data_IF_378519053912
#
_entry.id   IF_378519053912
#
_cell.length_a   1.000
_cell.length_b   1.000
_cell.length_c   1.000
_cell.angle_alpha   90.00
_cell.angle_beta   90.00
_cell.angle_gamma   90.00
#
_symmetry.space_group_name_H-M   'P 1'
#
loop_
_entity.id
_entity.type
_entity.pdbx_description
1 polymer ?
#
# COMPACT_ATOMS: atom_id res chain seq x y z
N UNK A 1 25.63 -60.58 -39.94
CA UNK A 1 25.74 -59.45 -39.76
C UNK A 1 24.37 -58.74 -39.27
N UNK A 2 24.34 -57.99 -37.99
CA UNK A 2 23.32 -57.77 -37.11
C UNK A 2 22.49 -56.72 -38.19
N UNK A 3 21.30 -56.36 -38.71
CA UNK A 3 20.59 -55.28 -39.16
C UNK A 3 20.56 -54.46 -38.04
N UNK A 4 21.47 -53.07 -37.51
CA UNK A 4 21.40 -52.42 -36.86
C UNK A 4 19.89 -51.72 -37.24
N UNK A 5 18.92 -51.56 -36.35
CA UNK A 5 17.77 -50.77 -36.54
C UNK A 5 17.90 -49.26 -36.22
N UNK A 6 18.35 -48.28 -37.33
CA UNK A 6 18.64 -47.23 -37.40
C UNK A 6 17.49 -46.36 -36.86
N UNK A 7 16.17 -46.80 -36.86
CA UNK A 7 15.04 -46.00 -36.04
C UNK A 7 14.78 -45.04 -35.30
N UNK A 8 15.37 -45.57 -34.51
CA UNK A 8 15.19 -45.47 -33.07
C UNK A 8 16.44 -44.33 -32.44
N UNK A 9 17.29 -44.34 -32.94
CA UNK A 9 18.48 -43.79 -32.11
C UNK A 9 18.39 -42.29 -32.19
N UNK A 10 17.50 -41.68 -33.52
CA UNK A 10 18.01 -39.83 -33.65
C UNK A 10 17.07 -39.33 -32.47
N UNK A 11 16.07 -39.74 -31.89
CA UNK A 11 15.16 -39.25 -30.81
C UNK A 11 15.52 -39.62 -29.48
N UNK A 12 16.38 -40.66 -29.45
CA UNK A 12 16.91 -40.30 -27.81
C UNK A 12 18.28 -39.73 -28.13
N UNK A 13 19.02 -40.04 -29.02
CA UNK A 13 20.49 -38.60 -29.40
C UNK A 13 20.25 -37.42 -29.34
N UNK A 14 19.00 -36.27 -30.04
CA UNK A 14 18.91 -35.66 -29.96
C UNK A 14 17.48 -34.75 -29.59
N UNK A 15 16.46 -35.81 -28.96
CA UNK A 15 15.24 -35.48 -28.49
C UNK A 15 15.41 -35.13 -27.13
N UNK A 16 16.14 -36.20 -26.45
CA UNK A 16 16.26 -35.93 -24.86
C UNK A 16 17.14 -35.02 -24.17
N UNK A 17 18.69 -34.68 -25.36
CA UNK A 17 19.09 -33.97 -25.04
C UNK A 17 18.53 -32.22 -24.79
N UNK A 18 18.01 -32.10 -25.72
CA UNK A 18 17.17 -30.81 -26.69
C UNK A 18 15.72 -31.08 -24.91
N UNK A 19 14.58 -31.50 -25.03
CA UNK A 19 14.20 -31.53 -24.15
C UNK A 19 14.91 -31.28 -22.09
N UNK A 20 15.99 -32.29 -21.97
CA UNK A 20 16.39 -31.50 -20.97
C UNK A 20 17.28 -30.47 -20.76
N UNK A 21 17.77 -29.81 -21.90
CA UNK A 21 18.02 -28.41 -22.33
C UNK A 21 17.07 -27.55 -22.08
N UNK A 22 16.13 -27.64 -22.75
CA UNK A 22 14.58 -26.64 -22.58
C UNK A 22 14.38 -27.14 -20.97
N UNK A 23 14.69 -28.01 -20.33
CA UNK A 23 13.97 -28.02 -19.16
C UNK A 23 15.60 -27.48 -18.13
N UNK A 24 16.16 -27.61 -17.96
CA UNK A 24 17.55 -26.49 -17.43
C UNK A 24 17.10 -25.03 -17.63
N UNK A 25 16.89 -24.63 -18.91
CA UNK A 25 17.17 -23.37 -19.20
C UNK A 25 15.39 -22.34 -18.60
N UNK A 26 14.45 -23.58 -18.58
CA UNK A 26 13.24 -22.89 -17.96
C UNK A 26 13.35 -23.40 -16.32
N UNK A 27 13.89 -24.33 -15.96
CA UNK A 27 13.89 -24.41 -14.68
C UNK A 27 15.11 -23.56 -13.79
N UNK A 28 14.41 -22.42 -12.97
CA UNK A 28 14.98 -22.04 -12.21
C UNK A 28 15.93 -20.96 -12.05
N UNK A 29 15.43 -19.94 -13.60
CA UNK A 29 15.92 -18.40 -13.91
C UNK A 29 14.81 -17.81 -12.99
N UNK A 30 15.43 -16.88 -12.87
CA UNK A 30 14.73 -15.64 -11.76
C UNK A 30 13.31 -15.26 -12.97
N UNK A 31 12.35 -15.38 -12.53
CA UNK A 31 10.86 -14.81 -12.68
C UNK A 31 10.61 -13.28 -11.72
N UNK A 32 10.83 -14.09 -10.52
CA UNK A 32 10.90 -12.85 -9.66
C UNK A 32 12.26 -11.94 -9.75
N UNK A 33 11.68 -10.01 -10.32
CA UNK A 33 12.64 -9.37 -10.25
C UNK A 33 11.76 -7.99 -10.31
N UNK A 34 12.79 -7.02 -9.97
CA UNK A 34 11.60 -5.97 -10.19
C UNK A 34 11.41 -5.14 -11.80
N UNK A 35 9.99 -4.55 -12.04
CA UNK A 35 10.19 -4.55 -13.54
C UNK A 35 9.49 -3.48 -13.22
N UNK A 36 9.88 -1.77 -13.09
CA UNK A 36 8.47 -0.71 -13.23
C UNK A 36 8.51 -0.70 -14.44
N UNK A 37 8.59 -0.91 -15.64
CA UNK A 37 7.57 -1.08 -16.78
C UNK A 37 6.15 -1.29 -16.38
N UNK A 38 6.44 -2.56 -16.20
CA UNK A 38 5.20 -2.97 -15.01
C UNK A 38 4.40 -2.70 -14.02
N UNK A 39 4.96 -1.70 -13.14
CA UNK A 39 4.91 -0.93 -12.06
C UNK A 39 4.85 -2.00 -10.66
N UNK A 40 6.27 -2.95 -10.92
CA UNK A 40 6.84 -4.04 -10.12
C UNK A 40 7.94 -3.50 -9.22
N UNK A 41 8.11 -3.67 -8.34
CA UNK A 41 8.99 -3.71 -7.21
C UNK A 41 8.79 -4.41 -5.62
N UNK A 42 10.17 -5.21 -5.52
CA UNK A 42 9.64 -6.47 -4.36
C UNK A 42 10.78 -5.37 -3.15
N UNK A 43 9.97 -5.06 -2.11
CA UNK A 43 10.92 -4.68 -1.36
C UNK A 43 11.67 -5.64 0.11
N UNK A 44 12.98 -6.01 -0.39
CA UNK A 44 13.76 -6.15 1.15
C UNK A 44 13.79 -5.57 2.33
N UNK A 45 13.75 -6.22 3.70
CA UNK A 45 12.61 -7.48 3.46
C UNK A 45 11.01 -7.38 3.18
N UNK A 46 10.58 -8.28 3.09
CA UNK A 46 9.24 -8.62 2.99
C UNK A 46 8.31 -8.32 4.23
N UNK A 47 8.91 -8.15 5.38
CA UNK A 47 8.33 -8.69 6.55
C UNK A 47 8.60 -7.06 7.48
N UNK A 48 8.00 -6.88 8.72
CA UNK A 48 8.65 -5.46 8.69
C UNK A 48 7.96 -5.44 10.87
N UNK A 49 8.84 -5.64 11.90
CA UNK A 49 7.83 -5.05 13.08
C UNK A 49 6.92 -3.80 13.37
N UNK A 50 6.13 -4.23 13.79
CA UNK A 50 5.41 -2.75 14.44
C UNK A 50 5.12 -2.73 15.50
N UNK A 51 5.58 -2.06 16.53
CA UNK A 51 4.97 -2.25 17.72
C UNK A 51 3.58 -0.72 17.93
N UNK A 52 2.67 -1.12 18.88
CA UNK A 52 1.72 -0.50 19.02
C UNK A 52 1.73 -0.22 20.60
N UNK A 53 0.67 0.45 20.55
CA UNK A 53 0.14 1.13 22.48
C UNK A 53 -0.88 1.58 22.02
N UNK A 54 -2.07 1.25 23.22
CA UNK A 54 -3.67 2.18 22.73
C UNK A 54 -3.57 2.82 24.30
N UNK A 55 -4.19 4.09 24.41
CA UNK A 55 -4.35 4.49 25.75
C UNK A 55 -5.43 5.01 25.78
N UNK A 56 -6.98 5.40 26.85
CA UNK A 56 -7.66 6.10 26.79
C UNK A 56 -7.81 6.95 27.93
N UNK A 57 -8.76 7.75 27.93
CA UNK A 57 -9.78 8.49 29.06
C UNK A 57 -10.96 8.75 29.10
N UNK A 58 -11.81 9.50 29.56
CA UNK A 58 -13.32 9.99 29.96
C UNK A 58 -13.50 10.24 28.22
N UNK A 59 -12.55 10.96 27.82
CA UNK A 59 -12.48 12.03 26.34
C UNK A 59 -12.18 11.70 25.06
N UNK A 60 -10.40 10.96 24.93
CA UNK A 60 -9.73 10.77 24.02
C UNK A 60 -9.35 9.37 24.31
N UNK A 61 -8.74 9.09 23.03
CA UNK A 61 -8.16 7.87 23.16
C UNK A 61 -6.68 8.24 21.92
N UNK A 62 -5.59 7.63 22.42
CA UNK A 62 -4.31 7.29 22.42
C UNK A 62 -3.98 6.33 21.74
N UNK A 63 -3.09 6.62 20.19
CA UNK A 63 -2.09 5.23 19.51
C UNK A 63 -0.94 5.45 19.46
N UNK A 64 -0.09 5.32 19.95
CA UNK A 64 1.22 5.26 19.93
C UNK A 64 1.71 4.15 18.87
N UNK A 65 2.55 4.29 17.91
CA UNK A 65 2.95 3.42 16.68
C UNK A 65 4.77 3.83 17.05
N UNK A 66 5.09 2.45 16.67
CA UNK A 66 6.72 2.69 16.92
C UNK A 66 7.33 1.50 16.01
N UNK A 67 8.47 1.88 15.05
CA UNK A 67 8.93 1.23 13.68
C UNK A 67 9.85 1.23 13.52
N UNK A 68 10.66 0.39 12.51
CA UNK A 68 12.05 0.99 12.44
C UNK A 68 12.18 1.36 10.75
N UNK A 69 12.59 2.42 10.86
CA UNK A 69 13.55 3.56 9.24
C UNK A 69 14.59 3.78 9.47
N UNK A 70 15.37 3.04 8.54
CA UNK A 70 16.64 3.82 7.96
C UNK A 70 16.97 5.11 8.22
N UNK A 71 15.74 6.01 7.38
CA UNK A 71 16.25 7.35 7.74
C UNK A 71 14.92 7.91 7.70
N UNK A 72 14.69 8.93 8.22
CA UNK A 72 12.94 9.52 8.28
C UNK A 72 13.18 10.46 7.00
N UNK A 73 12.61 10.04 6.12
CA UNK A 73 12.30 10.30 4.83
C UNK A 73 10.87 11.55 5.17
N UNK A 74 11.06 12.75 5.62
CA UNK A 74 10.20 13.89 5.82
C UNK A 74 9.44 14.48 4.73
N UNK A 75 10.22 14.65 4.16
CA UNK A 75 9.82 15.78 2.14
C UNK A 75 9.13 14.61 1.44
N UNK A 76 8.15 15.93 1.02
CA UNK A 76 7.19 15.48 0.04
C UNK A 76 7.21 16.42 -0.85
N UNK A 77 7.28 15.79 -2.21
CA UNK A 77 6.76 16.82 -3.44
C UNK A 77 7.18 18.28 -3.38
N UNK A 78 8.87 18.13 -3.77
CA UNK A 78 9.97 19.48 -3.65
C UNK A 78 9.84 20.10 -4.87
N UNK A 79 9.78 21.40 -5.05
CA UNK A 79 10.47 21.95 -6.10
C UNK A 79 11.37 22.61 -6.00
N UNK A 80 12.62 21.94 -7.15
CA UNK A 80 13.77 22.55 -6.89
C UNK A 80 14.18 23.45 -8.30
N UNK A 81 14.70 24.44 -8.22
CA UNK A 81 15.00 25.78 -9.31
C UNK A 81 16.27 24.62 -9.79
N UNK A 82 16.08 24.73 -11.03
CA UNK A 82 17.51 23.86 -12.17
C UNK A 82 17.88 24.68 -13.27
N UNK A 83 18.19 24.79 -13.79
CA UNK A 83 18.45 25.75 -15.20
C UNK A 83 17.83 26.69 -15.19
N UNK A 84 17.25 27.10 -14.63
CA UNK A 84 15.83 28.78 -15.17
C UNK A 84 14.76 28.49 -14.76
N UNK A 85 14.27 26.85 -14.24
CA UNK A 85 12.99 26.14 -14.36
C UNK A 85 12.97 25.65 -12.82
N UNK A 86 12.09 25.78 -12.25
CA UNK A 86 11.23 24.97 -11.08
C UNK A 86 10.57 23.46 -11.35
N UNK A 87 11.67 22.13 -11.36
CA UNK A 87 11.78 21.67 -11.33
C UNK A 87 10.93 20.37 -10.24
N UNK A 88 9.85 19.66 -10.41
CA UNK A 88 9.55 18.81 -9.64
C UNK A 88 10.22 17.53 -9.21
N UNK A 89 10.04 17.27 -7.80
CA UNK A 89 10.93 15.95 -7.27
C UNK A 89 10.21 15.41 -6.31
N UNK A 90 9.78 14.22 -6.06
CA UNK A 90 8.87 13.78 -5.26
C UNK A 90 7.52 13.16 -6.16
N UNK A 91 7.43 11.67 -6.65
CA UNK A 91 6.67 11.01 -6.84
C UNK A 91 6.15 9.28 -6.53
N UNK A 92 5.08 9.08 -6.45
CA UNK A 92 4.83 7.65 -6.32
C UNK A 92 4.91 6.74 -7.53
N UNK A 93 6.50 5.97 -7.25
CA UNK A 93 7.03 5.12 -8.34
C UNK A 93 7.35 3.86 -7.54
N UNK A 94 7.50 2.67 -8.72
CA UNK A 94 7.88 1.28 -8.57
C UNK A 94 9.18 1.76 -7.57
N UNK A 95 8.84 1.50 -6.35
CA UNK A 95 10.37 1.84 -5.49
C UNK A 95 10.26 2.84 -4.83
N UNK A 96 11.15 3.01 -4.02
CA UNK A 96 12.03 4.03 -3.40
C UNK A 96 11.92 5.10 -4.42
N UNK A 97 11.92 6.87 -3.85
CA UNK A 97 11.77 7.86 -4.36
C UNK A 97 13.27 8.17 -4.45
N UNK A 98 14.25 8.22 -5.40
CA UNK A 98 15.63 8.56 -5.45
C UNK A 98 16.17 9.61 -4.94
N UNK A 99 15.44 10.51 -4.81
CA UNK A 99 15.95 11.61 -4.24
C UNK A 99 15.36 11.77 -2.59
N UNK A 100 14.50 10.65 -1.79
CA UNK A 100 14.32 10.48 -0.80
C UNK A 100 13.26 11.68 -0.39
N UNK A 101 12.68 12.49 -1.77
CA UNK A 101 11.14 13.16 -1.36
C UNK A 101 9.99 12.72 -1.69
N UNK A 102 9.71 11.42 -0.27
CA UNK A 102 8.20 10.86 -0.60
C UNK A 102 8.16 10.59 0.69
N UNK A 103 7.88 10.99 1.56
CA UNK A 103 7.55 11.28 3.38
C UNK A 103 7.57 9.29 3.94
N UNK A 104 7.45 9.24 4.72
CA UNK A 104 7.08 8.18 5.65
C UNK A 104 6.08 8.37 6.13
N UNK A 105 4.74 7.24 6.74
CA UNK A 105 3.56 7.89 6.65
C UNK A 105 3.38 6.44 7.76
N UNK A 106 2.31 6.58 8.76
CA UNK A 106 1.61 5.43 8.91
C UNK A 106 -0.03 5.70 9.00
N UNK A 107 -0.83 4.55 8.35
CA UNK A 107 -2.28 4.66 8.43
C UNK A 107 -2.40 3.44 9.12
N UNK A 108 -4.11 4.10 9.48
CA UNK A 108 -4.54 2.74 10.59
C UNK A 108 -6.50 3.10 10.28
N UNK A 109 -7.06 1.67 9.19
CA UNK A 109 -8.34 1.39 9.51
C UNK A 109 -9.04 1.09 10.63
N UNK A 110 -10.08 1.88 10.96
CA UNK A 110 -10.77 1.28 12.16
C UNK A 110 -12.49 0.56 11.45
N UNK A 111 -12.78 0.43 12.40
CA UNK A 111 -14.34 -0.54 12.07
C UNK A 111 -15.34 -0.63 13.89
N UNK A 112 -16.05 -0.30 13.93
CA UNK A 112 -16.93 -1.24 15.34
C UNK A 112 -18.11 -2.27 15.18
N UNK A 113 -17.60 -2.59 13.65
CA UNK A 113 -18.22 -4.37 13.10
C UNK A 113 -19.34 -3.67 12.37
N UNK A 114 -19.70 -2.43 11.80
CA UNK A 114 -20.27 -1.88 10.70
C UNK A 114 -20.21 -2.45 9.30
N UNK A 115 -18.78 -3.12 9.11
CA UNK A 115 -18.39 -3.47 7.92
C UNK A 115 -17.90 -5.01 8.40
N UNK A 116 -19.12 -5.64 7.95
CA UNK A 116 -18.86 -7.49 7.75
C UNK A 116 -17.26 -8.00 7.04
N UNK A 117 -16.78 -8.64 7.35
CA UNK A 117 -15.68 -9.22 7.20
C UNK A 117 -14.46 -8.43 7.29
N UNK A 118 -14.70 -7.25 7.70
CA UNK A 118 -13.48 -6.46 8.45
C UNK A 118 -12.21 -6.91 8.85
N UNK A 119 -12.96 -7.80 10.14
CA UNK A 119 -12.51 -8.01 11.44
C UNK A 119 -11.93 -9.40 10.74
N UNK A 120 -12.20 -10.17 9.73
CA UNK A 120 -11.66 -11.17 9.20
C UNK A 120 -10.58 -11.38 8.54
N UNK A 121 -10.59 -10.53 7.16
CA UNK A 121 -9.85 -10.33 6.18
C UNK A 121 -9.19 -8.70 6.37
N UNK A 122 -9.49 -7.76 7.34
CA UNK A 122 -8.81 -6.51 7.24
C UNK A 122 -8.40 -6.03 6.02
N UNK A 123 -7.68 -4.98 5.79
CA UNK A 123 -7.33 -4.37 4.39
C UNK A 123 -7.26 -5.19 3.05
N UNK A 124 -7.95 -6.09 2.61
CA UNK A 124 -7.96 -7.05 2.04
C UNK A 124 -9.62 -6.95 1.62
N UNK A 125 -10.56 -6.25 1.87
CA UNK A 125 -11.60 -6.12 1.42
C UNK A 125 -11.98 -4.89 0.99
N UNK A 126 -10.77 -4.13 1.02
CA UNK A 126 -10.79 -2.29 0.34
C UNK A 126 -10.12 -2.38 -0.62
N UNK A 127 -9.41 -4.02 -1.35
CA UNK A 127 -9.03 -3.92 -2.51
C UNK A 127 -9.39 -4.14 -3.64
N UNK A 128 -9.80 -3.54 -4.19
CA UNK A 128 -10.85 -3.73 -5.38
C UNK A 128 -10.13 -4.15 -7.12
N UNK A 129 -11.17 -4.45 -7.96
CA UNK A 129 -10.60 -4.66 -9.35
C UNK A 129 -9.85 -3.34 -9.85
N UNK A 130 -8.93 -3.70 -10.39
CA UNK A 130 -7.77 -2.68 -11.11
C UNK A 130 -7.66 -1.48 -10.69
N UNK A 131 -7.36 -1.48 -9.29
CA UNK A 131 -6.75 -0.45 -8.42
C UNK A 131 -5.49 0.52 -9.46
N UNK A 132 -5.23 1.72 -8.88
CA UNK A 132 -4.20 2.46 -8.99
C UNK A 132 -2.98 2.23 -8.51
N UNK A 133 -1.94 1.90 -9.70
CA UNK A 133 -0.61 1.24 -9.37
C UNK A 133 -0.64 0.10 -9.75
N UNK A 134 -1.73 -0.74 -9.74
CA UNK A 134 -1.71 -2.39 -10.28
C UNK A 134 -1.29 -2.21 -11.33
N UNK A 135 -0.23 -3.32 -11.98
CA UNK A 135 -0.05 -3.56 -13.36
C UNK A 135 -0.81 -3.55 -14.53
N UNK A 136 -2.55 -3.90 -14.06
CA UNK A 136 -3.34 -4.13 -14.52
C UNK A 136 -4.51 -2.74 -14.36
N UNK A 137 -3.97 -1.25 -13.87
CA UNK A 137 -4.70 -0.48 -13.22
C UNK A 137 -6.02 0.04 -14.60
N UNK A 138 -6.98 0.42 -14.03
CA UNK A 138 -8.14 0.68 -15.03
C UNK A 138 -6.80 2.35 -15.63
N UNK A 139 -7.46 3.03 -16.53
CA UNK A 139 -6.70 3.64 -17.28
C UNK A 139 -7.42 5.29 -16.91
N UNK A 140 -6.76 6.39 -16.03
CA UNK A 140 -7.50 7.62 -16.09
C UNK A 140 -8.28 8.37 -17.09
N UNK A 141 -8.57 7.89 -18.59
CA UNK A 141 -9.47 8.40 -19.67
C UNK A 141 -10.47 7.59 -19.34
N UNK A 142 -10.30 6.15 -18.53
CA UNK A 142 -11.84 5.52 -18.57
C UNK A 142 -12.55 5.67 -17.11
N UNK A 143 -11.90 5.80 -16.66
CA UNK A 143 -11.98 6.54 -15.03
C UNK A 143 -12.94 7.81 -15.08
N UNK A 144 -11.96 8.80 -15.87
CA UNK A 144 -12.57 10.38 -15.95
C UNK A 144 -14.17 10.21 -17.04
N UNK A 145 -14.58 8.88 -17.41
CA UNK A 145 -15.66 8.78 -18.12
C UNK A 145 -16.70 8.32 -17.22
N UNK A 146 -16.34 7.86 -16.34
CA UNK A 146 -17.26 6.57 -15.14
C UNK A 146 -18.16 7.60 -14.67
N UNK A 147 -19.73 7.25 -14.96
CA UNK A 147 -20.86 8.23 -14.61
C UNK A 147 -20.36 8.62 -12.49
N UNK A 148 -19.86 8.03 -11.95
CA UNK A 148 -20.02 7.95 -10.55
C UNK A 148 -18.48 8.27 -10.07
N UNK A 149 -17.25 7.70 -10.22
CA UNK A 149 -15.78 8.39 -10.17
C UNK A 149 -15.77 9.46 -11.17
N UNK A 150 -15.58 9.16 -11.83
CA UNK A 150 -15.52 10.29 -12.87
C UNK A 150 -16.38 11.44 -13.12
N UNK A 151 -17.41 11.71 -13.45
CA UNK A 151 -18.09 12.89 -13.71
C UNK A 151 -18.83 13.45 -12.44
N UNK A 152 -19.02 12.77 -11.44
CA UNK A 152 -19.60 13.36 -10.21
C UNK A 152 -18.38 13.29 -8.85
N UNK A 153 -17.43 12.57 -8.41
CA UNK A 153 -16.26 12.52 -8.09
C UNK A 153 -15.61 13.21 -8.20
N UNK A 154 -15.13 13.11 -9.69
CA UNK A 154 -13.64 14.18 -10.13
C UNK A 154 -12.79 13.83 -10.34
N UNK A 155 -12.91 12.30 -10.00
CA UNK A 155 -11.32 11.17 -10.09
C UNK A 155 -10.58 10.45 -11.34
N UNK A 156 -9.95 10.37 -11.40
CA UNK A 156 -9.76 9.99 -12.52
C UNK A 156 -8.52 8.49 -12.09
N UNK A 157 -8.48 7.65 -11.55
CA UNK A 157 -8.45 6.57 -10.57
C UNK A 157 -8.86 5.86 -10.16
N UNK A 158 -9.02 4.61 -9.53
CA UNK A 158 -9.69 3.45 -9.01
C UNK A 158 -8.63 3.46 -7.54
N UNK A 159 -9.57 3.73 -6.24
CA UNK A 159 -8.64 3.73 -4.96
C UNK A 159 -9.55 2.87 -3.92
N UNK A 160 -9.17 2.60 -3.07
CA UNK A 160 -10.17 1.44 -2.17
C UNK A 160 -11.36 1.69 -2.00
N UNK A 161 -11.99 0.67 -1.76
CA UNK A 161 -13.88 0.74 -1.78
C UNK A 161 -13.90 -0.52 -1.35
N UNK A 162 -15.20 -0.42 -0.52
CA UNK A 162 -15.87 -1.65 0.25
C UNK A 162 -16.74 -2.58 -0.63
N UNK A 163 -16.46 -4.04 -0.52
CA UNK A 163 -17.69 -4.74 -1.70
C UNK A 163 -18.75 -4.22 -1.55
N UNK A 164 -19.78 -4.04 -0.62
CA UNK A 164 -21.49 -4.35 -1.23
C UNK A 164 -21.22 -2.58 -1.53
N UNK A 165 -20.59 -1.97 -1.66
CA UNK A 165 -20.75 -0.28 -2.66
C UNK A 165 -20.28 -0.58 -3.87
N UNK A 166 -20.28 -1.76 -4.72
CA UNK A 166 -20.56 -2.06 -5.96
C UNK A 166 -22.10 -3.18 -5.93
N UNK A 167 -22.26 -3.29 -6.88
CA UNK A 167 -23.62 -3.83 -7.35
C UNK A 167 -23.14 -5.46 -8.17
N UNK A 168 -21.92 -5.27 -8.81
CA UNK A 168 -20.92 -6.39 -9.22
C UNK A 168 -19.78 -5.93 -8.55
N UNK A 169 -19.20 -6.84 -7.13
CA UNK A 169 -17.81 -6.86 -6.40
C UNK A 169 -16.82 -6.93 -6.80
N UNK A 170 -16.56 -7.62 -8.30
CA UNK A 170 -15.42 -8.25 -9.01
C UNK A 170 -15.30 -6.85 -10.19
N UNK A 171 -16.20 -6.16 -10.39
CA UNK A 171 -16.37 -4.70 -11.34
C UNK A 171 -16.24 -3.52 -10.60
N UNK A 172 -15.19 -3.01 -10.95
CA UNK A 172 -15.17 -1.24 -10.30
C UNK A 172 -15.95 0.22 -10.55
N UNK A 173 -16.37 -0.60 -12.13
CA UNK A 173 -17.15 -0.12 -12.80
C UNK A 173 -18.89 -0.04 -11.59
N UNK A 174 -19.31 -0.63 -11.53
CA UNK A 174 -20.65 -1.16 -10.82
C UNK A 174 -20.75 -0.27 -10.13
N UNK A 175 -20.41 0.54 -9.41
CA UNK A 175 -20.91 1.59 -7.89
C UNK A 175 -22.58 1.69 -8.16
N UNK A 176 -22.84 1.21 -7.11
CA UNK A 176 -23.89 1.36 -6.23
C UNK A 176 -24.78 2.58 -6.60
N UNK A 177 -26.22 2.56 -6.70
CA UNK A 177 -26.79 3.79 -6.33
C UNK A 177 -26.89 4.98 -5.36
N UNK A 178 -26.48 6.25 -5.49
CA UNK A 178 -26.39 7.02 -4.68
C UNK A 178 -27.33 6.83 -3.70
N UNK A 179 -28.82 6.32 -3.72
CA UNK A 179 -29.35 5.86 -2.63
C UNK A 179 -29.31 4.94 -1.45
N UNK A 180 -28.64 4.17 -2.23
CA UNK A 180 -27.71 2.71 -1.15
C UNK A 180 -26.63 3.41 -0.61
N UNK A 181 -25.55 3.87 -1.62
CA UNK A 181 -24.33 4.36 -0.72
C UNK A 181 -24.92 5.58 0.80
N UNK A 182 -25.89 6.33 0.39
CA UNK A 182 -25.61 7.27 1.13
C UNK A 182 -26.91 5.98 2.88
N UNK A 183 -27.94 5.43 2.52
CA UNK A 183 -28.25 4.40 3.36
C UNK A 183 -27.22 3.40 3.89
N UNK A 184 -26.16 3.45 2.86
CA UNK A 184 -25.03 2.28 3.78
C UNK A 184 -24.13 2.79 4.97
N UNK A 185 -23.53 4.22 4.57
CA UNK A 185 -22.92 5.29 5.09
C UNK A 185 -23.97 5.19 6.44
N UNK A 186 -24.78 5.97 6.18
CA UNK A 186 -26.02 6.33 7.59
C UNK A 186 -26.11 4.71 8.28
N UNK A 187 -26.18 3.70 7.85
CA UNK A 187 -26.15 1.90 8.42
C UNK A 187 -24.75 1.60 9.23
N UNK A 188 -23.60 3.02 9.18
CA UNK A 188 -22.43 2.86 10.12
C UNK A 188 -21.49 1.82 8.28
N UNK A 189 -21.83 1.76 7.34
CA UNK A 189 -21.02 0.69 6.49
C UNK A 189 -19.83 1.04 5.70
N UNK A 190 -18.81 1.55 6.64
CA UNK A 190 -17.66 2.43 6.05
C UNK A 190 -16.31 1.85 7.15
N UNK A 191 -15.13 2.25 6.42
CA UNK A 191 -13.78 1.89 7.74
C UNK A 191 -13.21 3.19 7.95
N UNK A 192 -13.37 3.93 8.63
CA UNK A 192 -12.66 5.61 9.66
C UNK A 192 -11.37 4.66 9.01
N UNK A 193 -10.68 5.87 8.29
CA UNK A 193 -8.87 6.15 8.28
C UNK A 193 -7.89 7.38 8.71
N UNK A 194 -7.62 7.00 9.53
CA UNK A 194 -6.67 8.03 10.13
C UNK A 194 -4.91 7.62 9.41
N UNK A 195 -4.72 8.59 9.44
CA UNK A 195 -3.25 8.61 8.36
C UNK A 195 -2.62 9.73 7.87
N UNK A 196 -1.44 9.63 9.21
CA UNK A 196 -0.50 10.56 9.73
C UNK A 196 0.34 10.63 8.65
N UNK A 197 1.29 11.74 8.01
CA UNK A 197 2.42 12.04 7.33
C UNK A 197 3.28 12.66 7.92
N UNK A 198 4.76 12.39 7.44
CA UNK A 198 5.86 12.88 7.85
C UNK A 198 6.43 14.41 7.63
N UNK A 199 5.77 14.35 6.10
CA UNK A 199 6.46 15.91 5.64
C UNK A 199 4.81 16.89 5.49
N UNK A 200 3.84 16.03 4.88
CA UNK A 200 2.67 16.80 4.71
C UNK A 200 1.18 17.07 6.31
N UNK A 201 1.71 15.72 7.40
CA UNK A 201 0.63 17.02 8.72
C UNK A 201 1.42 17.05 9.86
N UNK A 202 2.61 16.14 10.05
CA UNK A 202 3.76 16.21 11.28
C UNK A 202 4.11 17.35 11.42
N UNK A 203 4.65 18.34 11.12
CA UNK A 203 5.33 19.73 11.46
C UNK A 203 3.82 20.63 12.00
N UNK A 204 3.00 20.58 11.58
CA UNK A 204 1.90 21.11 12.14
C UNK A 204 1.44 20.70 12.98
N UNK A 205 1.45 19.27 13.69
CA UNK A 205 0.92 18.72 14.73
C UNK A 205 -0.39 18.08 14.12
N UNK A 206 -0.21 17.81 12.66
CA UNK A 206 -1.98 17.14 12.50
C UNK A 206 -1.47 15.74 11.68
N UNK A 207 -2.65 15.16 11.75
CA UNK A 207 -2.98 13.87 10.52
C UNK A 207 -4.39 14.31 10.20
N UNK A 208 -4.25 13.08 8.92
CA UNK A 208 -5.12 13.58 7.93
C UNK A 208 -6.83 12.66 8.12
N UNK A 209 -7.55 13.04 8.49
CA UNK A 209 -8.69 12.45 8.46
C UNK A 209 -9.29 11.91 7.37
N UNK A 210 -9.99 10.36 7.43
CA UNK A 210 -10.84 10.33 6.09
C UNK A 210 -11.60 8.61 6.13
N UNK A 211 -11.87 8.44 5.39
CA UNK A 211 -12.79 7.18 5.40
C UNK A 211 -12.91 6.26 3.85
N UNK A 212 -13.13 5.17 3.43
CA UNK A 212 -13.42 4.45 2.84
C UNK A 212 -14.81 3.92 2.71
N UNK A 213 -15.35 4.03 1.53
CA UNK A 213 -16.92 2.90 1.39
C UNK A 213 -16.74 3.45 -0.23
N UNK A 214 -17.70 3.92 -1.13
CA UNK A 214 -17.18 3.42 -2.81
C UNK A 214 -16.19 3.88 -3.10
N UNK A 215 -15.23 4.92 -2.70
CA UNK A 215 -14.20 5.45 -2.79
C UNK A 215 -13.01 5.90 -1.59
N UNK A 216 -12.00 6.02 -1.85
CA UNK A 216 -11.22 6.31 -0.12
C UNK A 216 -11.34 7.85 -0.27
N UNK A 217 -12.33 8.04 0.41
CA UNK A 217 -12.77 9.74 0.65
C UNK A 217 -11.89 10.23 1.21
N UNK A 218 -11.62 11.86 1.58
CA UNK A 218 -11.67 12.43 2.82
C UNK A 218 -12.78 13.15 3.55
N UNK A 219 -12.50 13.44 4.92
CA UNK A 219 -14.05 13.42 5.80
C UNK A 219 -14.06 15.34 5.43
N UNK A 220 -15.22 15.73 6.32
CA UNK A 220 -16.01 17.46 5.49
C UNK A 220 -14.72 18.05 6.41
N UNK A 221 -14.57 19.04 5.31
CA UNK A 221 -13.64 19.94 5.69
C UNK A 221 -12.36 20.32 5.11
N UNK A 222 -11.17 21.13 5.69
CA UNK A 222 -9.90 21.03 4.71
C UNK A 222 -9.21 20.18 5.76
N UNK A 223 -8.22 19.71 4.47
CA UNK A 223 -7.12 18.70 5.01
C UNK A 223 -5.43 19.34 5.66
N UNK A 224 -4.75 19.01 5.57
CA UNK A 224 -3.51 19.51 6.35
C UNK A 224 -2.25 20.48 5.55
N UNK A 225 -3.27 20.43 3.84
CA UNK A 225 -2.01 20.63 2.77
C UNK A 225 -3.03 21.40 2.16
N UNK A 226 -2.09 22.11 1.42
CA UNK A 226 -2.48 22.29 -0.18
C UNK A 226 -1.20 22.28 -1.29
N UNK A 227 -1.65 22.17 -2.29
CA UNK A 227 -0.91 22.53 -3.91
C UNK A 227 -0.20 24.19 -3.80
N UNK A 228 1.25 23.88 -3.67
CA UNK A 228 1.80 25.39 -3.92
C UNK A 228 2.20 25.39 -5.45
N UNK A 229 1.72 25.53 -6.27
CA UNK A 229 1.80 25.28 -7.94
C UNK A 229 0.76 26.26 -8.26
N UNK A 230 1.46 26.99 -9.33
CA UNK A 230 0.99 28.08 -10.25
C UNK A 230 1.19 27.64 -11.58
N UNK A 231 0.13 26.97 -12.32
CA UNK A 231 -0.10 26.32 -13.76
C UNK A 231 0.27 26.93 -14.34
N UNK A 232 -0.11 28.75 -14.67
CA UNK A 232 -0.54 29.51 -15.72
C UNK A 232 0.58 29.82 -16.02
N UNK A 233 1.50 30.22 -14.94
CA UNK A 233 2.95 30.92 -14.85
C UNK A 233 4.34 29.71 -14.35
N UNK A 234 3.72 28.25 -14.74
CA UNK A 234 4.90 27.91 -14.34
C UNK A 234 5.80 27.95 -13.02
N UNK A 235 5.48 28.52 -12.09
CA UNK A 235 6.26 28.70 -11.01
C UNK A 235 5.38 28.32 -9.33
N UNK A 236 6.08 28.46 -8.18
CA UNK A 236 5.72 28.35 -6.75
C UNK A 236 4.22 29.74 -6.35
N UNK A 237 3.36 29.63 -5.87
CA UNK A 237 2.44 30.54 -5.81
C UNK A 237 3.02 31.44 -4.05
N UNK A 238 3.89 30.43 -3.47
CA UNK A 238 4.49 30.95 -2.16
C UNK A 238 6.22 30.34 -2.24
N UNK A 239 6.40 31.26 -0.88
CA UNK A 239 8.01 30.89 -0.94
C UNK A 239 8.14 30.63 0.93
N UNK A 240 9.07 30.45 1.38
CA UNK A 240 9.86 30.80 2.76
C UNK A 240 9.66 32.31 2.91
N UNK A 241 9.26 32.72 4.11
CA UNK A 241 8.76 34.37 4.27
C UNK A 241 10.80 34.57 5.29
N UNK A 242 11.30 34.92 4.29
CA UNK A 242 12.74 35.61 5.03
C UNK A 242 12.56 36.51 6.23
N UNK A 243 11.77 37.09 6.48
CA UNK A 243 11.61 37.96 7.61
C UNK A 243 11.30 37.25 9.02
N UNK A 244 10.62 36.02 9.08
CA UNK A 244 10.03 34.94 9.70
C UNK A 244 11.01 33.57 9.91
N UNK A 245 11.80 33.20 8.75
CA UNK A 245 12.74 32.19 8.83
C UNK A 245 14.43 32.52 8.52
N UNK A 246 14.47 33.97 7.85
CA UNK A 246 15.78 34.09 8.20
C UNK A 246 15.92 33.56 6.40
N UNK A 247 15.51 32.98 5.56
CA UNK A 247 16.01 32.16 4.35
C UNK A 247 14.15 31.96 3.51
N UNK A 248 14.74 32.22 2.31
CA UNK A 248 13.81 32.25 0.99
C UNK A 248 13.73 30.98 0.40
N UNK A 249 14.37 29.74 0.59
CA UNK A 249 14.04 28.24 0.34
C UNK A 249 15.05 27.58 0.89
N UNK A 250 14.67 26.10 1.35
CA UNK A 250 15.92 25.27 1.77
C UNK A 250 16.43 25.06 0.44
N UNK A 251 17.59 24.22 0.91
CA UNK A 251 19.13 23.91 -0.28
C UNK A 251 18.48 22.25 -0.11
N UNK A 252 18.68 22.07 -1.43
CA UNK A 252 19.07 20.80 -1.97
C UNK A 252 19.84 19.73 -1.28
N UNK A 253 20.77 20.08 -1.13
CA UNK A 253 21.66 19.06 0.10
C UNK A 253 21.12 19.04 1.03
N UNK A 254 20.22 19.59 1.55
CA UNK A 254 19.41 19.27 2.95
C UNK A 254 18.40 18.36 2.66
N UNK A 255 17.93 18.46 1.66
CA UNK A 255 16.78 17.99 1.00
C UNK A 255 17.12 16.32 0.99
N UNK A 256 18.61 16.00 0.56
CA UNK A 256 19.14 14.95 -0.25
C UNK A 256 19.66 14.08 1.19
N UNK A 257 19.97 14.84 1.98
CA UNK A 257 21.37 14.47 2.78
C UNK A 257 20.88 13.08 3.69
N UNK A 258 19.34 12.98 4.09
CA UNK A 258 18.88 11.88 4.81
C UNK A 258 19.38 12.14 6.43
N UNK A 259 19.55 13.52 6.37
CA UNK A 259 19.67 14.13 7.80
C UNK A 259 18.32 15.13 8.20
N UNK A 260 17.51 14.77 9.41
CA UNK A 260 16.45 15.88 9.82
C UNK A 260 16.55 16.42 10.95
N UNK A 261 16.79 17.67 11.18
CA UNK A 261 16.29 18.33 12.19
C UNK A 261 14.60 18.92 12.49
N UNK A 262 14.54 18.00 13.46
CA UNK A 262 13.09 18.50 13.47
C UNK A 262 12.81 19.60 14.01
N UNK A 263 13.75 20.39 14.67
CA UNK A 263 13.39 21.46 15.43
C UNK A 263 13.97 22.82 14.18
N UNK A 264 14.42 22.36 12.99
CA UNK A 264 14.76 23.38 12.39
C UNK A 264 13.68 23.64 11.17
N UNK A 265 13.87 23.97 10.19
CA UNK A 265 13.11 24.07 8.91
C UNK A 265 13.36 23.58 7.49
N UNK A 266 12.14 22.91 7.58
CA UNK A 266 11.88 21.75 6.47
C UNK A 266 10.49 21.52 6.07
N UNK A 267 10.00 22.82 6.35
CA UNK A 267 8.44 22.92 5.28
C UNK A 267 7.82 24.16 5.33
N UNK A 268 7.12 24.35 4.27
CA UNK A 268 6.24 25.37 3.90
C UNK A 268 5.03 25.38 4.76
N UNK A 269 4.71 26.57 5.29
CA UNK A 269 2.77 26.44 6.10
C UNK A 269 2.74 28.20 5.88
N UNK A 270 1.28 27.93 6.27
CA UNK A 270 0.87 29.35 6.33
C UNK A 270 1.36 30.44 7.25
N UNK A 271 1.82 29.85 8.51
CA UNK A 271 2.88 30.88 9.50
C UNK A 271 4.29 30.93 9.11
N UNK A 272 4.77 30.59 7.81
CA UNK A 272 5.68 30.42 7.38
C UNK A 272 6.53 30.87 6.61
N UNK A 273 5.08 31.45 5.33
CA UNK A 273 5.26 31.58 4.00
C UNK A 273 5.07 33.22 3.69
N UNK A 274 5.43 33.59 2.64
CA UNK A 274 5.28 34.83 1.98
C UNK A 274 4.68 34.59 0.57
N UNK A 275 4.38 35.65 -0.19
CA UNK A 275 4.19 35.60 -1.70
C UNK A 275 5.29 35.30 -2.40
N UNK A 276 5.44 34.21 -3.39
CA UNK A 276 6.42 34.13 -4.40
C UNK A 276 6.94 35.24 -4.99
N UNK A 277 8.50 35.34 -5.22
CA UNK A 277 9.08 36.44 -5.69
C UNK A 277 9.80 36.14 -7.20
N UNK A 278 9.22 36.26 -8.23
CA UNK A 278 9.78 35.41 -9.45
C UNK A 278 11.15 36.60 -9.63
N UNK A 279 11.04 37.84 -9.15
CA UNK A 279 12.59 38.83 -9.71
C UNK A 279 13.54 38.31 -8.75
N UNK A 280 13.59 37.23 -7.93
CA UNK A 280 14.33 37.10 -7.08
C UNK A 280 15.74 36.31 -7.95
N UNK A 281 17.10 36.91 -7.94
CA UNK A 281 18.05 35.84 -8.19
C UNK A 281 17.78 34.39 -7.53
N UNK A 282 17.00 33.80 -8.28
CA UNK A 282 17.12 32.03 -7.70
C UNK A 282 18.22 31.45 -7.91
N UNK A 283 18.64 31.01 -7.24
CA UNK A 283 20.08 29.74 -7.40
C UNK A 283 19.70 28.22 -7.83
N UNK A 284 20.93 27.60 -8.09
CA UNK A 284 20.66 26.73 -8.43
C UNK A 284 20.58 25.49 -7.58
N UNK A 285 19.56 24.41 -7.37
CA UNK A 285 19.39 24.00 -5.93
C UNK A 285 18.65 24.67 -4.90
N UNK A 286 18.05 25.45 -4.85
CA UNK A 286 16.89 26.21 -4.61
C UNK A 286 16.12 25.98 -4.21
N UNK A 287 15.14 24.92 -3.30
CA UNK A 287 13.97 24.53 -3.02
C UNK A 287 12.87 24.87 -2.25
N UNK A 288 11.64 24.44 -2.77
CA UNK A 288 10.56 25.44 -2.19
C UNK A 288 9.54 24.16 -2.02
N UNK A 289 9.01 24.10 -0.59
CA UNK A 289 7.89 22.71 -0.83
C UNK A 289 6.76 22.87 -1.65
N UNK A 290 6.52 21.97 -2.54
CA UNK A 290 5.06 21.93 -3.65
C UNK A 290 3.62 21.68 -2.35
N UNK A 291 3.88 21.45 -1.61
CA UNK A 291 2.88 21.06 -0.27
C UNK A 291 3.30 21.86 0.85
N UNK A 292 1.69 23.16 0.86
CA UNK A 292 1.72 24.39 2.11
C UNK A 292 1.13 24.03 2.67
N UNK A 293 1.70 23.51 4.16
CA UNK A 293 0.97 23.13 5.08
C UNK A 293 0.05 24.14 5.87
N UNK A 294 -1.12 23.95 6.44
CA UNK A 294 -2.18 24.70 7.14
C UNK A 294 -3.09 23.49 7.92
N UNK A 295 -3.58 24.03 8.92
CA UNK A 295 -4.39 23.61 9.90
C UNK A 295 -5.64 23.04 9.54
N UNK A 296 -5.99 21.76 9.52
CA UNK A 296 -7.08 21.22 9.32
C UNK A 296 -8.35 21.39 9.47
N UNK A 297 -9.74 21.50 9.13
CA UNK A 297 -10.85 22.06 9.82
C UNK A 297 -12.06 21.02 9.43
N UNK A 298 -13.01 21.12 10.01
CA UNK A 298 -13.89 20.31 10.42
C UNK A 298 -13.11 18.73 10.72
N UNK A 299 -14.48 17.77 10.27
CA UNK A 299 -14.02 16.22 10.82
C UNK A 299 -12.39 16.15 10.50
N UNK A 300 -12.31 16.40 9.79
CA UNK A 300 -11.04 16.31 8.52
C UNK A 300 -9.84 16.37 9.48
N UNK A 301 -9.78 17.63 10.28
CA UNK A 301 -9.35 17.34 11.50
C UNK A 301 -9.26 17.14 12.84
N UNK A 302 -9.82 16.13 12.99
CA UNK A 302 -10.16 15.53 14.33
C UNK A 302 -8.93 15.10 14.85
N UNK A 303 -8.25 14.20 14.54
CA UNK A 303 -7.09 13.45 14.60
C UNK A 303 -5.53 14.53 14.86
N UNK A 304 -4.92 14.51 16.31
CA UNK A 304 -4.06 15.83 15.96
C UNK A 304 -2.44 14.26 16.44
N UNK A 305 -1.25 14.88 16.51
CA UNK A 305 -0.31 14.57 16.81
C UNK A 305 -0.32 15.17 18.52
N UNK A 306 -0.23 13.67 19.42
CA UNK A 306 0.01 13.75 21.17
C UNK A 306 1.65 14.24 21.15
N UNK A 307 2.15 15.75 21.37
CA UNK A 307 3.24 15.44 22.30
C UNK A 307 3.87 16.40 20.84
N UNK A 308 5.43 15.17 20.44
CA UNK A 308 6.01 15.16 19.29
C UNK A 308 6.07 13.80 18.56
N UNK A 309 6.04 13.52 17.53
CA UNK A 309 6.23 12.48 15.80
C UNK A 309 7.64 12.70 15.85
N UNK A 310 8.70 11.58 15.85
CA UNK A 310 10.03 11.62 16.15
C UNK A 310 10.56 10.39 15.39
N UNK A 311 11.59 10.85 14.69
CA UNK A 311 12.64 9.52 14.39
C UNK A 311 13.89 10.31 15.15
N UNK A 312 14.25 9.03 15.79
CA UNK A 312 15.22 8.77 16.83
C UNK A 312 16.27 7.35 16.89
N UNK A 313 17.13 7.47 16.10
CA UNK A 313 18.32 6.01 16.62
C UNK A 313 17.42 5.23 15.76
N UNK A 314 16.98 5.32 14.55
CA UNK A 314 16.83 4.58 13.25
C UNK A 314 15.47 4.11 13.61
N UNK A 315 14.31 4.57 14.69
CA UNK A 315 12.81 4.59 14.99
C UNK A 315 12.01 5.77 14.96
N UNK A 316 10.97 5.42 14.05
CA UNK A 316 9.68 6.54 14.74
C UNK A 316 9.34 5.74 15.50
N UNK A 317 9.10 7.21 16.21
CA UNK A 317 7.94 7.25 17.40
C UNK A 317 6.60 8.21 17.14
N UNK A 318 5.36 7.83 17.04
CA UNK A 318 4.77 8.46 16.66
C UNK A 318 3.21 8.63 17.66
N UNK A 319 3.07 9.08 18.52
CA UNK A 319 1.44 9.06 19.13
C UNK A 319 0.05 10.15 18.46
N UNK A 320 -0.53 9.61 17.68
CA UNK A 320 -1.29 9.56 17.75
C UNK A 320 -2.75 9.90 18.66
N UNK A 321 -3.77 11.37 18.43
CA UNK A 321 -4.71 11.27 19.38
C UNK A 321 -6.15 11.94 19.26
N UNK A 322 -7.39 11.77 19.07
CA UNK A 322 -8.46 11.38 18.54
C UNK A 322 -9.29 11.60 20.28
N UNK A 323 -11.13 12.67 19.79
CA UNK A 323 -11.67 12.44 20.80
C UNK A 323 -12.29 11.20 20.60
N UNK A 324 -13.27 10.19 21.63
CA UNK A 324 -13.78 9.04 21.92
C UNK A 324 -14.86 9.42 20.64
N UNK A 325 -15.73 10.38 20.88
CA UNK A 325 -16.65 10.97 20.19
C UNK A 325 -16.78 12.08 19.61
N UNK A 326 -16.20 11.74 18.06
CA UNK A 326 -16.52 13.12 17.14
C UNK A 326 -16.66 14.30 16.86
N UNK A 327 -18.12 13.65 17.32
CA UNK A 327 -19.43 14.44 16.86
C UNK A 327 -20.23 14.34 15.57
N UNK A 328 -19.01 13.64 14.93
CA UNK A 328 -19.32 13.20 13.29
C UNK A 328 -19.26 11.84 12.86
N UNK A 329 -20.79 10.89 13.18
CA UNK A 329 -20.50 9.78 13.02
C UNK A 329 -20.69 8.79 11.73
N UNK A 330 -21.15 10.18 10.63
CA UNK A 330 -21.29 9.95 9.04
C UNK A 330 -19.74 10.02 8.65
N UNK A 331 -18.63 10.05 9.34
CA UNK A 331 -16.97 10.43 8.93
C UNK A 331 -15.96 9.40 10.05
N UNK A 332 -16.48 9.42 11.46
CA UNK A 332 -15.68 8.67 12.12
C UNK A 332 -16.42 7.34 12.66
N UNK A 333 -15.72 6.55 13.16
CA UNK A 333 -16.27 5.36 13.85
C UNK A 333 -16.48 6.11 15.09
N UNK A 334 -17.27 6.24 15.80
CA UNK A 334 -17.48 6.69 17.70
C UNK A 334 -16.67 5.30 18.42
N UNK A 335 -16.15 5.61 19.50
CA UNK A 335 -15.25 5.17 19.88
C UNK A 335 -15.84 5.14 21.37
N UNK A 336 -16.08 4.31 22.05
CA UNK A 336 -16.92 4.29 23.47
C UNK A 336 -15.76 3.59 24.57
N UNK A 337 -16.16 3.46 25.75
CA UNK A 337 -15.77 2.60 27.01
C UNK A 337 -16.45 1.38 26.80
N UNK A 338 -16.29 0.46 26.67
CA UNK A 338 -16.22 -0.96 26.85
C UNK A 338 -17.27 -1.32 24.94
N UNK A 339 -16.25 -0.71 24.30
CA UNK A 339 -16.32 -0.91 22.85
C UNK A 339 -15.24 -2.07 22.75
N UNK A 340 -15.95 -3.32 21.74
CA UNK A 340 -14.61 -3.53 20.87
C UNK A 340 -14.70 -3.37 19.21
N UNK A 341 -13.29 -2.71 18.65
CA UNK A 341 -13.17 -2.55 17.64
C UNK A 341 -12.62 -3.37 16.26
N UNK A 342 -12.54 -3.17 15.21
CA UNK A 342 -11.38 -3.68 14.42
C UNK A 342 -10.52 -3.19 13.98
N UNK A 343 -9.49 -3.43 14.01
CA UNK A 343 -8.07 -2.63 13.42
C UNK A 343 -7.04 -3.04 12.46
N UNK A 344 -6.95 -2.15 11.27
CA UNK A 344 -5.99 -2.64 10.45
C UNK A 344 -4.91 -1.87 10.22
N UNK A 345 -3.02 -1.60 10.01
CA UNK A 345 -2.43 -0.70 10.60
C UNK A 345 -1.75 -0.87 8.68
N UNK A 346 -1.35 0.32 8.40
CA UNK A 346 -0.23 0.33 7.38
C UNK A 346 0.99 1.17 7.54
N UNK A 347 2.12 0.33 7.32
CA UNK A 347 3.34 2.23 7.07
C UNK A 347 4.01 1.33 6.23
N UNK A 348 4.08 2.78 5.62
CA UNK A 348 4.62 3.74 4.47
C UNK A 348 6.22 4.00 5.07
N UNK A 349 7.84 3.33 4.34
CA UNK A 349 9.00 4.09 4.93
C UNK A 349 10.29 3.84 3.22
N UNK A 350 11.37 4.33 3.47
CA UNK A 350 12.17 3.91 2.40
C UNK A 350 11.61 4.68 1.45
N UNK A 351 11.25 6.22 1.48
CA UNK A 351 10.53 6.45 0.60
C UNK A 351 9.96 6.46 -0.98
N UNK A 352 8.75 5.21 -0.31
CA UNK A 352 8.44 4.61 -1.28
C UNK A 352 6.46 4.51 -0.97
N UNK A 353 5.95 4.95 -2.08
CA UNK A 353 4.54 5.67 -2.10
C UNK A 353 3.60 4.10 -2.24
N UNK A 354 2.25 4.64 -1.99
CA UNK A 354 0.66 4.02 -3.12
C UNK A 354 0.72 2.55 -2.64
N UNK A 355 1.21 1.36 -2.90
CA UNK A 355 1.10 -0.04 -3.16
C UNK A 355 2.36 -0.24 -2.55
N UNK A 356 3.01 0.21 -2.07
CA UNK A 356 4.61 -0.26 -2.05
C UNK A 356 4.51 0.41 -0.22
N UNK A 357 3.96 -0.60 0.50
CA UNK A 357 4.27 -0.64 2.25
C UNK A 357 3.90 -2.12 2.75
N UNK A 358 3.69 -1.56 3.81
CA UNK A 358 3.68 -2.73 4.52
C UNK A 358 2.17 -2.53 5.17
N UNK A 359 0.97 -3.76 5.35
CA UNK A 359 0.18 -3.71 6.06
C UNK A 359 -0.02 -4.61 7.01
N UNK A 360 -0.76 -5.04 8.27
CA UNK A 360 -0.85 -6.10 9.34
C UNK A 360 -2.20 -7.20 8.68
N UNK A 361 -2.51 -8.18 9.20
CA UNK A 361 -4.08 -8.86 9.22
C UNK A 361 -4.30 -7.99 10.36
N UNK A 362 -5.80 -8.21 10.43
CA UNK A 362 -7.12 -7.61 11.55
C UNK A 362 -6.37 -7.93 13.03
N UNK A 363 -6.70 -6.96 13.64
CA UNK A 363 -6.26 -7.17 15.34
C UNK A 363 -7.72 -6.56 15.78
N UNK A 364 -8.34 -6.96 17.09
CA UNK A 364 -9.19 -6.47 17.84
C UNK A 364 -8.25 -5.49 18.89
N UNK A 365 -9.13 -4.65 18.74
CA UNK A 365 -9.01 -3.42 20.09
C UNK A 365 -10.07 -3.42 20.80
N UNK A 366 -9.80 -3.54 22.46
CA UNK A 366 -10.66 -3.44 23.84
C UNK A 366 -10.74 -2.37 24.17
N UNK A 367 -11.65 -1.39 24.47
CA UNK A 367 -11.48 -0.41 25.63
C UNK A 367 -12.38 -1.25 26.54
N UNK A 368 -11.38 -1.39 27.34
CA UNK A 368 -11.91 -2.19 28.92
C UNK A 368 -12.27 -3.49 28.30
N UNK A 369 -12.58 -4.04 27.09
CA UNK A 369 -13.04 -5.30 27.35
C UNK A 369 -11.53 -6.47 26.19
N UNK A 370 -11.60 -7.76 26.43
CA UNK A 370 -10.75 -8.69 26.18
C UNK A 370 -10.79 -8.81 24.18
N UNK A 371 -9.44 -8.49 23.88
CA UNK A 371 -9.21 -8.12 22.83
C UNK A 371 -8.22 -8.33 22.50
N UNK A 372 -6.98 -8.49 21.28
CA UNK A 372 -5.87 -8.90 20.73
C UNK A 372 -5.08 -7.43 21.25
N UNK A 373 -5.31 -6.38 21.21
CA UNK A 373 -4.80 -4.95 21.37
C UNK A 373 -5.45 -4.20 22.87
N UNK A 374 -4.80 -4.23 24.16
CA UNK A 374 -5.71 -3.66 24.94
C UNK A 374 -5.54 -2.18 25.14
N UNK A 375 -6.37 -1.15 25.03
CA UNK A 375 -6.45 0.13 25.36
C UNK A 375 -6.29 0.57 26.87
N UNK A 376 -4.99 1.20 27.14
CA UNK A 376 -5.10 0.73 28.55
C UNK A 376 -5.82 2.68 28.79
N UNK A 377 -6.51 2.09 30.32
CA UNK A 377 -7.56 3.08 30.73
C UNK A 377 -6.98 3.96 31.40
N UNK A 378 -6.60 5.34 31.60
CA UNK A 378 -5.87 6.14 32.34
C UNK A 378 -6.35 7.57 33.18
N UNK A 379 -6.19 7.82 34.13
CA UNK A 379 -6.75 9.81 34.40
C UNK A 379 -6.02 10.83 33.73
N UNK A 380 -6.65 11.57 33.49
CA UNK A 380 -5.80 13.02 33.13
C UNK A 380 -6.00 13.02 31.56
N UNK A 381 -4.53 13.74 31.27
CA UNK A 381 -4.55 14.81 29.97
C UNK A 381 -3.84 14.07 29.13
N UNK A 382 -2.68 12.90 29.87
CA UNK A 382 -1.92 12.24 28.86
C UNK A 382 -1.90 11.00 29.67
N UNK A 383 -1.67 10.01 28.76
CA UNK A 383 -1.03 8.74 29.15
C UNK A 383 0.15 8.52 29.71
N UNK A 384 0.61 7.60 30.56
CA UNK A 384 1.98 7.49 31.40
C UNK A 384 1.80 6.13 30.48
N UNK A 385 3.12 5.62 29.79
CA UNK A 385 3.19 4.99 28.61
C UNK A 385 4.18 3.67 29.34
N UNK A 386 3.63 2.34 29.28
CA UNK A 386 4.35 1.27 30.11
C UNK A 386 5.79 0.62 28.94
N UNK A 387 6.40 0.40 29.09
CA UNK A 387 7.37 -0.28 28.23
C UNK A 387 6.53 -1.63 27.76
N UNK A 388 5.74 -1.94 28.01
CA UNK A 388 4.69 -3.11 27.14
C UNK A 388 4.10 -2.41 25.87
N UNK A 389 4.71 -3.18 24.76
CA UNK A 389 3.98 -3.22 23.87
C UNK A 389 3.74 -4.22 23.13
N UNK A 390 2.62 -3.82 21.98
CA UNK A 390 2.17 -4.85 21.31
C UNK A 390 2.63 -4.80 20.06
N UNK A 391 3.38 -6.24 19.77
CA UNK A 391 4.29 -6.12 18.53
C UNK A 391 3.18 -6.90 17.55
N UNK A 392 3.26 -6.47 16.52
CA UNK A 392 2.90 -6.93 15.27
C UNK A 392 3.66 -6.91 14.18
N UNK A 393 3.59 -7.81 13.38
CA UNK A 393 3.85 -8.23 11.94
C UNK A 393 3.64 -7.75 10.96
N UNK A 394 4.55 -6.87 10.24
CA UNK A 394 3.57 -6.46 9.01
C UNK A 394 3.98 -6.79 8.09
N UNK A 395 3.22 -7.26 6.83
CA UNK A 395 4.12 -7.99 5.24
C UNK A 395 3.86 -6.77 4.44
N UNK A 396 3.99 -7.29 3.09
CA UNK A 396 4.19 -6.50 2.04
C UNK A 396 3.04 -7.56 1.20
N UNK A 397 1.70 -6.43 0.58
CA UNK A 397 0.81 -7.12 0.14
C UNK A 397 0.76 -7.63 -1.59
N UNK A 398 1.87 -7.17 -1.44
CA UNK A 398 1.61 -7.42 -3.17
C UNK A 398 0.46 -6.77 -4.07
N UNK A 399 0.09 -7.63 -4.88
CA UNK A 399 -0.90 -7.56 -6.27
C UNK A 399 -2.10 -8.80 -5.49
N UNK A 400 -2.70 -8.42 -4.97
CA UNK A 400 -3.65 -9.28 -4.30
C UNK A 400 -4.73 -8.38 -4.06
N UNK A 401 -6.21 -8.31 -4.87
CA UNK A 401 -7.52 -8.00 -4.68
C UNK A 401 -8.44 -8.50 -4.53
N UNK A 402 -9.52 -8.39 -3.91
CA UNK A 402 -10.35 -9.08 -3.51
C UNK A 402 -11.40 -9.95 -4.20
N UNK A 403 -11.49 -9.45 -5.59
CA UNK A 403 -12.08 -10.35 -6.48
C UNK A 403 -11.18 -11.50 -6.44
N UNK A 404 -10.19 -11.51 -6.66
CA UNK A 404 -9.08 -12.71 -7.08
C UNK A 404 -9.25 -13.69 -5.65
N UNK A 405 -9.18 -12.91 -4.59
CA UNK A 405 -9.37 -13.81 -3.00
C UNK A 405 -10.97 -14.77 -2.74
N UNK A 406 -11.82 -14.30 -3.61
CA UNK A 406 -13.15 -14.62 -3.57
C UNK A 406 -13.27 -15.61 -4.62
N UNK A 407 -12.77 -15.54 -5.74
CA UNK A 407 -12.51 -16.10 -7.09
C UNK A 407 -12.38 -17.36 -7.06
N UNK A 408 -12.84 -18.41 -8.26
CA UNK A 408 -12.23 -20.34 -8.29
C UNK A 408 -10.23 -20.07 -8.40
N UNK A 409 -9.80 -18.81 -8.49
CA UNK A 409 -9.01 -19.35 -8.85
C UNK A 409 -7.79 -19.08 -7.23
N UNK A 410 -8.22 -18.80 -5.96
CA UNK A 410 -7.83 -18.42 -5.22
C UNK A 410 -8.39 -20.07 -4.67
N UNK A 411 -6.72 -20.93 -3.88
CA UNK A 411 -7.18 -22.02 -3.18
C UNK A 411 -8.24 -21.92 -2.05
N UNK A 412 -7.98 -20.54 -1.19
CA UNK A 412 -8.75 -20.14 -0.11
C UNK A 412 -10.73 -19.67 -0.49
N UNK A 413 -10.50 -19.77 -1.18
CA UNK A 413 -11.79 -18.96 -1.70
C UNK A 413 -13.12 -19.75 -0.56
N UNK A 414 -13.29 -21.01 -1.14
CA UNK A 414 -14.26 -21.74 0.07
C UNK A 414 -14.14 -21.42 1.29
N UNK A 415 -13.23 -21.23 1.73
CA UNK A 415 -12.92 -20.95 3.44
C UNK A 415 -13.35 -19.54 3.80
N UNK A 416 -13.09 -18.42 2.98
CA UNK A 416 -13.40 -17.32 2.69
C UNK A 416 -14.65 -17.27 2.82
N UNK A 417 -15.65 -17.77 1.80
CA UNK A 417 -16.82 -17.85 1.69
C UNK A 417 -17.74 -18.68 3.16
N UNK A 418 -16.87 -19.67 3.67
CA UNK A 418 -17.25 -19.85 5.20
C UNK A 418 -17.31 -19.44 5.93
N UNK A 419 -16.56 -17.53 5.78
CA UNK A 419 -16.30 -16.88 6.79
C UNK A 419 -14.86 -17.02 7.83
N UNK A 420 -14.04 -18.07 7.38
CA UNK A 420 -12.68 -18.78 7.82
C UNK A 420 -11.64 -17.29 8.43
N UNK A 421 -11.17 -16.59 8.99
CA UNK A 421 -10.48 -15.89 8.87
C UNK A 421 -8.91 -15.91 8.56
N UNK A 422 -8.76 -15.17 7.89
CA UNK A 422 -7.28 -14.93 7.15
C UNK A 422 -6.09 -15.31 7.93
N UNK A 423 -5.96 -14.86 9.49
CA UNK A 423 -5.00 -15.05 10.64
C UNK A 423 -5.61 -16.76 10.94
N UNK A 424 -6.47 -17.38 10.25
CA UNK A 424 -6.61 -18.98 11.16
C UNK A 424 -5.31 -19.63 9.89
N UNK A 425 -5.19 -19.74 8.60
CA UNK A 425 -4.83 -20.37 7.48
C UNK A 425 -3.62 -19.60 7.16
N UNK A 426 -3.22 -18.64 7.49
CA UNK A 426 -2.42 -17.76 6.86
C UNK A 426 -1.38 -17.39 7.79
N UNK A 427 0.33 -17.06 7.85
CA UNK A 427 1.03 -16.46 8.98
C UNK A 427 1.42 -15.28 7.70
N UNK A 428 1.46 -14.00 8.33
CA UNK A 428 2.47 -12.37 7.70
C UNK A 428 3.42 -13.27 6.16
N UNK A 429 4.31 -13.78 6.58
CA UNK A 429 5.06 -14.19 5.81
C UNK A 429 4.77 -15.08 4.66
N UNK A 430 3.79 -15.92 4.88
CA UNK A 430 3.36 -16.61 3.47
C UNK A 430 2.32 -15.66 3.09
N UNK A 431 1.59 -14.73 2.94
CA UNK A 431 0.61 -13.64 2.68
C UNK A 431 1.68 -12.89 1.90
N UNK A 432 3.12 -12.28 2.14
CA UNK A 432 3.95 -11.52 1.68
C UNK A 432 4.89 -12.28 0.32
N UNK A 433 4.81 -13.80 0.30
CA UNK A 433 5.47 -14.63 -0.49
C UNK A 433 4.10 -14.70 -1.25
N UNK A 434 3.27 -15.01 -1.05
CA UNK A 434 1.82 -15.05 -2.30
C UNK A 434 1.48 -13.53 -2.65
N UNK A 435 1.75 -12.45 -1.84
CA UNK A 435 1.70 -10.97 -2.36
C UNK A 435 2.39 -11.00 -3.64
N UNK A 436 3.89 -11.42 -3.67
CA UNK A 436 4.99 -11.65 -4.71
C UNK A 436 4.41 -11.95 -5.80
N UNK A 437 4.34 -13.47 -5.12
CA UNK A 437 3.75 -14.47 -6.05
C UNK A 437 2.89 -14.15 -7.61
N UNK A 438 2.06 -13.32 -6.84
CA UNK A 438 0.85 -12.70 -7.66
C UNK A 438 1.04 -11.81 -8.58
N UNK A 439 2.17 -11.13 -8.57
CA UNK A 439 2.69 -9.62 -9.18
C UNK A 439 3.66 -10.44 -10.22
N UNK A 440 3.66 -12.07 -10.46
CA UNK A 440 4.11 -12.44 -11.49
C UNK A 440 3.39 -13.87 -12.01
N UNK A 441 2.02 -13.82 -11.74
CA UNK A 441 1.39 -15.14 -11.94
C UNK A 441 1.23 -15.28 -13.40
N UNK A 442 0.88 -14.89 -14.41
CA UNK A 442 0.99 -15.10 -15.39
C UNK A 442 2.25 -15.22 -16.12
N UNK A 443 3.70 -14.69 -15.79
CA UNK A 443 5.24 -15.45 -16.18
C UNK A 443 5.30 -16.69 -15.43
N UNK A 444 4.72 -16.70 -13.94
CA UNK A 444 4.84 -18.58 -13.38
C UNK A 444 4.06 -19.64 -13.87
N UNK A 445 2.93 -19.20 -14.35
CA UNK A 445 2.12 -20.25 -14.64
C UNK A 445 2.37 -20.38 -16.57
N UNK A 446 2.48 -19.43 -17.48
CA UNK A 446 3.24 -19.49 -19.03
C UNK A 446 4.27 -20.42 -18.26
N UNK A 447 5.88 -20.35 -17.69
CA UNK A 447 6.86 -20.71 -17.20
C UNK A 447 6.18 -21.87 -16.72
N UNK A 448 5.21 -22.83 -16.45
CA UNK A 448 4.94 -23.95 -16.04
C UNK A 448 4.31 -25.10 -16.95
N UNK A 449 3.08 -23.64 -17.61
CA UNK A 449 3.12 -24.86 -19.01
C UNK A 449 4.64 -25.15 -20.42
N UNK A 450 5.11 -24.31 -20.17
CA UNK A 450 6.21 -24.33 -20.64
C UNK A 450 7.10 -25.98 -20.67
N UNK A 451 7.48 -25.63 -18.91
CA UNK A 451 7.88 -26.67 -18.42
C UNK A 451 6.82 -28.09 -18.51
N UNK A 452 5.59 -28.42 -18.11
CA UNK A 452 4.50 -29.38 -18.46
C UNK A 452 5.08 -29.79 -19.80
N UNK A 453 5.18 -29.09 -21.03
CA UNK A 453 4.89 -29.19 -22.38
C UNK A 453 6.22 -30.18 -22.86
N UNK A 454 7.40 -29.17 -22.01
CA UNK A 454 8.56 -30.11 -22.41
C UNK A 454 8.98 -31.35 -21.99
N UNK A 455 8.39 -31.48 -20.81
CA UNK A 455 7.79 -32.78 -20.13
C UNK A 455 7.37 -33.91 -20.44
N UNK A 456 6.33 -33.37 -21.18
CA UNK A 456 5.15 -34.20 -21.96
C UNK A 456 5.95 -34.82 -23.22
N UNK A 457 6.57 -33.61 -24.16
CA UNK A 457 7.37 -33.96 -25.18
C UNK A 457 8.47 -35.08 -24.89
N UNK A 458 9.23 -34.66 -23.75
CA UNK A 458 10.21 -35.77 -23.44
C UNK A 458 9.87 -37.33 -22.87
N UNK A 459 8.71 -37.32 -22.23
CA UNK A 459 8.11 -38.54 -22.30
C UNK A 459 7.54 -39.11 -23.35
N UNK A 460 6.86 -38.72 -24.30
CA UNK A 460 6.35 -39.12 -25.75
C UNK A 460 7.70 -39.40 -26.57
N UNK A 461 8.55 -38.82 -26.01
CA UNK A 461 9.80 -38.45 -27.33
C UNK A 461 10.70 -39.81 -26.80
N UNK A 462 10.66 -39.99 -25.46
CA UNK A 462 11.20 -41.64 -24.61
C UNK A 462 10.77 -42.69 -24.89
N UNK A 463 9.14 -42.35 -25.04
CA UNK A 463 8.28 -43.61 -25.63
C UNK A 463 8.92 -43.95 -26.52
N UNK A 464 8.03 -43.67 -27.74
CA UNK A 464 8.69 -43.36 -29.07
C UNK A 464 9.63 -44.46 -29.56
N UNK A 465 10.80 -43.53 -29.13
CA UNK A 465 12.01 -44.34 -29.19
C UNK A 465 12.23 -46.07 -28.39
N UNK A 466 11.75 -46.05 -27.36
CA UNK A 466 11.50 -47.21 -26.89
C UNK A 466 10.66 -48.31 -27.55
N UNK A 467 9.33 -47.87 -28.36
CA UNK A 467 8.94 -48.84 -28.93
C UNK A 467 9.38 -49.74 -29.83
N UNK A 468 10.43 -49.43 -30.23
CA UNK A 468 10.84 -50.88 -31.23
C UNK A 468 11.42 -51.63 -30.49
N UNK A 469 11.93 -51.33 -29.23
CA UNK A 469 12.28 -52.51 -28.28
C UNK A 469 11.69 -53.62 -27.59
N UNK A 470 10.08 -53.16 -27.81
CA UNK A 470 9.41 -53.91 -27.22
C UNK A 470 8.33 -54.49 -28.44
N UNK A 471 8.91 -54.26 -29.64
CA UNK A 471 8.11 -54.99 -30.83
C UNK A 471 9.17 -56.50 -31.12
N UNK A 472 8.50 -57.72 -30.43
CA UNK A 472 8.48 -59.00 -30.84
C UNK A 472 9.12 -59.54 -32.18
N UNK A 473 9.88 -59.45 -32.36
CA UNK A 473 10.69 -60.12 -33.48
C UNK A 473 10.67 -61.95 -33.69
N UNK A 474 9.13 -62.01 -33.86
CA UNK A 474 8.47 -63.13 -34.63
C UNK A 474 9.15 -63.40 -35.81
N UNK A 475 10.24 -64.23 -35.42
CA UNK A 475 10.97 -64.81 -36.88
C UNK A 475 10.31 -66.01 -36.78
N UNK A 476 9.45 -66.18 -37.61
CA UNK A 476 8.40 -67.41 -38.12
C UNK A 476 9.66 -68.71 -38.22
N UNK A 477 9.96 -69.71 -38.09
CA UNK A 477 10.37 -70.58 -38.49
C UNK A 477 10.09 -70.79 -39.60
N UNK A 478 10.02 -70.84 -40.89
CA UNK A 478 9.59 -71.47 -42.30
C UNK A 478 10.68 -72.76 -42.31
N UNK A 479 9.92 -74.07 -42.19
CA UNK A 479 10.94 -75.38 -42.29
C UNK A 479 11.77 -74.94 -43.98
#
# INVERSE_FOLDING_TARGET
MARQHKGATPWLVLGLPVALGLAWVTQGSGVIEDDPERNIYIPDPLTMPLQVQAAYNEERIFFRYRWPAEQAHVYHDMLRYTDGEWIRHGSSRPGPDPDGTYEDRVAMLVDDGGVPDFGRYGGYITVGDRMRFFSDSASPAEVSEHPHLGQELGQSDVRKYLPATRTDQDDWRSVADADVLAAQREAGYFLDLWHWRAGRSNPIGASDDQWIGEYRNSDAGSGPYTTNWDGDNDQPHWMLDPEVTGQRALRWEDVTSGEVDFDGLYYLSEDNRTDFDPDYDWQEGDVIPRRLLRQPEGSRGSIAVHGQARWENGYWDVTLVRDLDTGNPLDDKILAEQGIYDIGIAVYRNATGSRWHYVSNPYSLGLGRDADLQAASFSGRSPDWSDDWFDMTLFYPGQVDWPLLISRAHAGAEDIAEGTPVRARHSEKQLALYGVEMEFNDAITSRWWMTLLAGLVAMLGTTLALIPSFRSTRQGDRS
#
